data_IF_743875636371
#
_entry.id   IF_743875636371
#
_cell.length_a   1.000
_cell.length_b   1.000
_cell.length_c   1.000
_cell.angle_alpha   90.00
_cell.angle_beta   90.00
_cell.angle_gamma   90.00
#
_symmetry.space_group_name_H-M   'P 1'
#
loop_
_entity.id
_entity.type
_entity.pdbx_description
1 polymer ?
#
# COMPACT_ATOMS: atom_id res chain seq x y z
N UNK A 1 29.22 -3.49 19.47
CA UNK A 1 28.57 -2.65 20.82
C UNK A 1 28.07 -1.76 20.39
N UNK A 2 26.46 -1.91 20.46
CA UNK A 2 25.55 -0.78 20.35
C UNK A 2 25.46 0.31 21.34
N UNK A 3 24.99 0.86 21.68
CA UNK A 3 24.80 2.26 22.32
C UNK A 3 23.74 1.89 23.47
N UNK A 4 24.39 0.90 24.39
CA UNK A 4 23.70 1.05 25.86
C UNK A 4 24.06 2.85 26.24
N UNK A 5 23.19 3.59 25.68
CA UNK A 5 22.50 4.51 26.72
C UNK A 5 21.41 5.16 25.74
N UNK A 6 20.85 5.53 26.46
CA UNK A 6 18.98 5.41 26.78
C UNK A 6 18.72 4.24 28.03
N UNK A 7 19.50 4.64 29.03
CA UNK A 7 19.65 3.71 30.10
C UNK A 7 17.96 3.58 30.93
N UNK A 8 16.93 4.37 30.40
CA UNK A 8 15.65 4.38 30.72
C UNK A 8 14.91 4.97 30.23
N UNK A 9 14.90 4.09 28.65
CA UNK A 9 13.80 4.88 27.34
C UNK A 9 12.39 4.48 28.29
N UNK A 10 11.27 5.19 28.94
CA UNK A 10 9.94 4.98 28.87
C UNK A 10 9.21 5.93 27.77
N UNK A 11 8.45 5.61 27.30
CA UNK A 11 7.87 5.73 25.89
C UNK A 11 7.63 7.09 25.37
N UNK A 12 8.55 6.49 23.97
CA UNK A 12 8.95 7.74 23.01
C UNK A 12 7.23 8.21 22.34
N UNK A 13 6.47 9.44 22.62
CA UNK A 13 5.20 9.81 22.10
C UNK A 13 5.67 10.40 20.63
N UNK A 14 5.76 10.27 19.90
CA UNK A 14 6.18 10.69 18.78
C UNK A 14 4.45 11.50 18.60
N UNK A 15 4.94 12.83 18.18
CA UNK A 15 3.48 13.55 17.56
C UNK A 15 3.97 14.15 16.27
N UNK A 16 3.10 13.73 14.92
CA UNK A 16 3.10 14.02 13.89
C UNK A 16 2.31 15.16 13.91
N UNK A 17 3.06 16.46 13.63
CA UNK A 17 2.62 17.86 13.13
C UNK A 17 2.03 17.46 11.56
N UNK A 18 0.75 17.21 11.19
CA UNK A 18 0.86 17.49 9.51
C UNK A 18 1.03 18.93 9.62
N UNK A 19 1.97 19.10 8.68
CA UNK A 19 2.25 20.36 7.82
C UNK A 19 0.58 20.46 6.46
N UNK A 20 0.32 21.57 7.10
CA UNK A 20 -1.40 21.50 6.23
C UNK A 20 -2.57 22.08 7.14
N UNK A 21 -2.43 21.29 8.65
CA UNK A 21 -3.46 21.38 9.12
C UNK A 21 -3.10 21.98 10.74
N UNK A 22 -3.23 23.41 11.10
CA UNK A 22 -2.69 24.04 12.83
C UNK A 22 -3.44 23.17 13.67
N UNK A 23 -3.95 21.86 13.70
CA UNK A 23 -4.51 21.12 14.54
C UNK A 23 -3.75 20.20 15.35
N UNK A 24 -3.00 21.17 16.48
CA UNK A 24 -2.43 19.95 17.71
C UNK A 24 -3.24 18.89 18.05
N UNK A 25 -3.71 17.91 17.85
CA UNK A 25 -4.61 16.91 18.60
C UNK A 25 -3.80 16.70 19.97
N UNK A 26 -4.18 17.12 20.98
CA UNK A 26 -4.10 16.85 22.16
C UNK A 26 -4.43 15.01 22.11
N UNK A 27 -3.66 14.25 22.61
CA UNK A 27 -4.07 12.52 23.12
C UNK A 27 -3.89 12.83 24.62
N UNK A 28 -5.02 12.62 25.25
CA UNK A 28 -4.97 12.16 26.34
C UNK A 28 -4.68 10.41 26.56
N UNK A 29 -3.38 9.97 27.14
CA UNK A 29 -3.57 8.62 27.27
C UNK A 29 -4.00 8.35 28.46
N UNK A 30 -4.65 7.59 29.13
CA UNK A 30 -5.24 7.05 30.10
C UNK A 30 -4.09 5.68 31.00
N UNK A 31 -3.48 6.56 31.68
CA UNK A 31 -2.30 5.16 32.60
C UNK A 31 -2.86 4.14 32.34
N UNK A 32 -4.38 3.95 33.71
CA UNK A 32 -4.64 2.16 33.52
C UNK A 32 -5.16 1.81 32.34
N UNK A 33 -5.38 2.38 31.88
CA UNK A 33 -5.62 1.22 30.50
C UNK A 33 -4.06 0.65 29.93
N UNK A 34 -3.41 1.86 29.80
CA UNK A 34 -2.04 1.14 28.75
C UNK A 34 -1.34 -0.08 30.21
N UNK A 35 -1.73 0.21 31.54
CA UNK A 35 -1.03 -0.82 32.45
C UNK A 35 -1.72 -2.07 32.07
N UNK A 36 -3.24 -1.74 32.31
CA UNK A 36 -3.99 -2.85 32.02
C UNK A 36 -3.73 -3.80 31.10
N UNK A 37 -3.32 -3.10 29.38
CA UNK A 37 -2.99 -3.63 28.08
C UNK A 37 -1.64 -4.18 28.68
N UNK A 38 -0.89 -3.88 29.45
CA UNK A 38 0.96 -4.39 29.32
C UNK A 38 0.62 -5.84 30.49
N UNK A 39 -0.14 -5.59 30.98
CA UNK A 39 -0.34 -6.86 32.08
C UNK A 39 -0.97 -7.89 31.79
N UNK A 40 -2.04 -7.38 30.42
CA UNK A 40 -2.57 -8.64 29.53
C UNK A 40 -1.12 -9.54 29.02
N UNK A 41 -0.49 -8.40 28.14
CA UNK A 41 0.62 -9.01 27.21
C UNK A 41 1.22 -10.31 27.96
N UNK A 42 1.67 -9.76 29.30
CA UNK A 42 2.56 -10.36 29.68
C UNK A 42 1.99 -11.49 30.28
N UNK A 43 0.91 -11.21 30.61
CA UNK A 43 0.11 -12.89 30.96
C UNK A 43 0.05 -13.68 30.00
N UNK A 44 -0.42 -13.41 29.00
CA UNK A 44 -0.89 -13.90 27.96
C UNK A 44 0.30 -14.36 26.71
N UNK A 45 1.49 -13.96 26.82
CA UNK A 45 2.80 -13.57 25.88
C UNK A 45 4.11 -14.51 26.69
N UNK A 46 4.06 -16.13 26.53
CA UNK A 46 5.72 -16.44 27.10
C UNK A 46 6.50 -15.90 26.57
N UNK A 47 6.57 -15.41 25.61
CA UNK A 47 8.07 -14.24 25.08
C UNK A 47 8.35 -13.15 26.09
N UNK A 48 7.12 -12.44 26.89
CA UNK A 48 7.23 -11.27 27.84
C UNK A 48 7.19 -11.82 29.26
N UNK A 49 6.97 -12.92 29.51
CA UNK A 49 7.36 -13.45 30.76
C UNK A 49 8.49 -12.98 32.03
N UNK A 50 8.96 -12.41 31.76
CA UNK A 50 10.84 -11.89 32.21
C UNK A 50 10.45 -10.57 31.99
N UNK A 51 9.39 -9.91 31.78
CA UNK A 51 9.47 -8.55 32.05
C UNK A 51 8.73 -8.05 33.27
N UNK A 52 9.07 -7.66 34.11
CA UNK A 52 8.33 -6.49 35.33
C UNK A 52 7.76 -5.42 34.87
N UNK A 53 6.75 -4.80 35.50
CA UNK A 53 6.30 -3.34 35.14
C UNK A 53 6.53 -2.61 36.70
N UNK A 54 7.31 -1.45 36.61
CA UNK A 54 6.94 -0.58 37.53
C UNK A 54 5.71 0.01 37.86
N UNK A 55 4.77 -0.70 38.72
CA UNK A 55 4.08 0.26 39.12
C UNK A 55 3.85 1.44 40.22
N UNK A 56 5.01 1.90 40.21
CA UNK A 56 5.20 3.12 41.24
C UNK A 56 6.43 3.85 40.52
N UNK A 57 6.66 3.75 39.27
CA UNK A 57 6.87 4.72 38.37
C UNK A 57 6.15 6.26 38.22
N UNK A 58 6.91 7.21 38.58
CA UNK A 58 6.09 8.80 38.50
C UNK A 58 6.60 9.18 37.43
N UNK A 59 5.81 9.51 36.03
CA UNK A 59 6.40 9.76 35.45
C UNK A 59 5.88 11.05 34.98
N UNK A 60 7.31 12.14 35.30
CA UNK A 60 7.33 13.56 35.58
C UNK A 60 7.06 13.89 34.19
N UNK A 61 6.16 15.33 33.77
CA UNK A 61 5.87 15.70 32.61
C UNK A 61 7.82 16.50 32.07
N UNK A 62 8.68 16.53 33.26
CA UNK A 62 9.99 16.55 32.87
C UNK A 62 10.84 15.29 32.16
N UNK A 63 10.16 14.06 32.14
CA UNK A 63 10.93 12.94 31.74
C UNK A 63 10.24 12.57 29.91
N UNK A 64 9.47 13.46 29.81
CA UNK A 64 8.93 13.67 28.41
C UNK A 64 10.01 14.23 27.13
N UNK A 65 10.84 13.24 26.91
CA UNK A 65 11.39 14.10 25.74
C UNK A 65 10.45 14.62 24.20
N UNK A 66 10.65 15.62 24.12
CA UNK A 66 9.49 16.47 23.77
C UNK A 66 10.59 17.12 22.28
N UNK A 67 10.72 16.32 20.78
CA UNK A 67 11.15 16.81 19.80
C UNK A 67 10.65 18.52 19.25
N UNK A 68 10.88 19.35 19.95
CA UNK A 68 10.66 20.83 19.15
C UNK A 68 11.53 21.05 17.78
N UNK A 69 10.76 21.07 16.92
CA UNK A 69 11.33 21.41 15.32
C UNK A 69 11.52 22.80 15.77
N UNK A 70 12.37 23.20 15.16
CA UNK A 70 12.81 24.88 15.36
C UNK A 70 11.63 25.48 14.59
N UNK A 71 10.52 26.36 15.18
CA UNK A 71 9.92 27.35 14.52
C UNK A 71 10.92 28.05 13.28
N UNK A 72 10.37 27.67 11.92
CA UNK A 72 11.27 28.57 10.93
C UNK A 72 10.27 29.97 10.72
N UNK A 73 11.42 30.92 10.85
CA UNK A 73 10.95 32.40 10.57
C UNK A 73 10.72 32.51 9.11
N UNK A 74 9.34 32.90 8.86
CA UNK A 74 8.59 33.69 6.93
C UNK A 74 10.04 33.62 6.23
N UNK A 75 11.35 33.97 6.81
CA UNK A 75 12.17 34.44 6.18
C UNK A 75 13.40 33.69 5.44
N UNK A 76 13.14 32.40 5.96
CA UNK A 76 14.50 31.15 5.74
C UNK A 76 13.26 29.97 4.39
N UNK A 77 12.08 30.39 4.41
CA UNK A 77 11.10 29.00 3.89
C UNK A 77 11.16 29.76 1.96
N UNK A 78 12.56 30.94 2.07
CA UNK A 78 12.21 31.17 0.34
C UNK A 78 13.88 30.67 -0.08
N UNK A 79 14.11 30.35 0.57
CA UNK A 79 15.71 29.63 0.02
C UNK A 79 16.17 27.90 0.35
N UNK A 80 14.58 27.49 1.14
CA UNK A 80 14.71 25.93 1.06
C UNK A 80 13.86 25.99 -0.20
N UNK A 81 13.14 26.23 -1.40
CA UNK A 81 12.67 25.76 -2.33
C UNK A 81 13.36 25.43 -3.27
N UNK A 82 14.66 24.68 -3.37
CA UNK A 82 15.22 23.69 -4.74
C UNK A 82 16.02 22.70 -3.79
N UNK A 83 15.99 22.68 -2.97
CA UNK A 83 16.73 21.16 -2.49
C UNK A 83 15.79 20.01 -2.35
N UNK A 84 16.14 19.00 -3.38
CA UNK A 84 15.39 18.07 -3.92
C UNK A 84 14.08 16.90 -2.54
N UNK A 85 13.44 17.30 -2.99
CA UNK A 85 12.64 15.87 -2.34
C UNK A 85 13.25 15.06 -3.53
N UNK A 86 13.68 13.63 -2.51
CA UNK A 86 14.90 12.73 -3.18
C UNK A 86 13.67 12.25 -3.90
N UNK A 87 12.90 12.06 -5.15
CA UNK A 87 12.23 10.87 -5.38
C UNK A 87 12.82 9.56 -5.63
N UNK A 88 12.02 9.08 -4.39
CA UNK A 88 12.48 7.27 -4.39
C UNK A 88 12.53 6.74 -5.33
N UNK A 89 11.66 6.91 -6.72
CA UNK A 89 12.10 6.33 -7.61
C UNK A 89 12.87 5.89 -8.51
N UNK A 90 13.80 4.65 -8.71
CA UNK A 90 14.79 4.71 -9.76
C UNK A 90 14.57 4.28 -10.88
N UNK A 91 14.73 5.59 -12.10
CA UNK A 91 14.94 5.26 -13.63
C UNK A 91 15.21 3.83 -13.70
N UNK A 92 13.99 3.14 -14.64
CA UNK A 92 14.18 1.93 -15.79
C UNK A 92 14.49 2.27 -16.91
N UNK A 93 14.15 3.37 -17.68
CA UNK A 93 14.22 3.72 -19.01
C UNK A 93 14.09 5.50 -18.98
N UNK A 94 13.99 5.50 -20.25
CA UNK A 94 13.94 7.88 -20.14
C UNK A 94 12.20 7.96 -19.66
N UNK A 95 11.58 6.98 -19.98
CA UNK A 95 9.87 7.45 -19.35
C UNK A 95 9.27 6.31 -18.25
N UNK A 96 10.14 6.03 -17.40
CA UNK A 96 9.85 5.19 -16.41
C UNK A 96 10.54 4.86 -15.47
N UNK A 97 10.07 5.04 -13.80
CA UNK A 97 10.88 4.71 -12.48
C UNK A 97 10.12 3.48 -11.76
N UNK A 98 11.27 3.37 -11.27
CA UNK A 98 10.35 2.13 -10.07
C UNK A 98 11.14 2.48 -8.69
N UNK A 99 9.97 1.90 -7.86
CA UNK A 99 10.43 2.12 -6.27
C UNK A 99 9.61 0.46 -5.95
N UNK A 100 10.72 -0.16 -4.95
CA UNK A 100 10.77 -1.73 -5.15
C UNK A 100 10.56 -2.11 -3.67
N UNK A 101 9.70 -2.84 -3.09
CA UNK A 101 9.12 -3.50 -1.57
C UNK A 101 10.47 -3.93 -0.96
N UNK A 102 10.59 -4.13 0.47
CA UNK A 102 11.52 -5.10 0.96
C UNK A 102 10.99 -6.29 0.10
N UNK A 103 10.07 -6.54 0.36
CA UNK A 103 9.66 -8.16 0.01
C UNK A 103 8.54 -8.25 -1.50
N UNK A 104 7.98 -9.62 -1.71
CA UNK A 104 6.51 -9.88 -2.19
C UNK A 104 5.97 -10.29 -1.16
N UNK A 105 4.63 -10.41 -1.66
CA UNK A 105 3.86 -10.80 -1.49
C UNK A 105 3.49 -12.53 -0.91
N UNK A 106 4.52 -13.35 -1.40
CA UNK A 106 4.67 -14.57 -1.41
C UNK A 106 5.28 -14.72 -0.62
N UNK A 107 6.12 -14.12 0.40
CA UNK A 107 7.37 -14.31 2.03
C UNK A 107 6.28 -14.19 2.99
N UNK A 108 6.32 -15.72 2.87
CA UNK A 108 5.82 -15.82 4.23
C UNK A 108 6.60 -15.79 5.81
N UNK A 109 8.06 -15.03 5.80
CA UNK A 109 8.11 -14.85 6.93
C UNK A 109 7.83 -14.11 7.44
N UNK A 110 7.30 -12.51 6.36
CA UNK A 110 5.95 -11.12 6.61
C UNK A 110 5.30 -11.49 6.76
N UNK A 111 4.34 -12.48 5.56
CA UNK A 111 3.28 -12.17 5.36
C UNK A 111 2.63 -13.73 6.27
N UNK A 112 2.58 -13.96 7.73
CA UNK A 112 2.48 -14.98 8.44
C UNK A 112 1.00 -15.54 8.77
N UNK A 113 0.22 -14.76 7.73
CA UNK A 113 -1.37 -14.90 8.19
C UNK A 113 -2.12 -16.12 7.19
N UNK A 114 -0.70 -17.36 6.93
CA UNK A 114 -1.18 -18.72 5.89
C UNK A 114 -1.64 -18.30 4.93
N UNK A 115 -1.76 -17.18 4.33
CA UNK A 115 -1.96 -16.33 3.02
C UNK A 115 -1.50 -16.25 1.71
N UNK A 116 0.00 -15.96 2.57
CA UNK A 116 0.84 -15.40 1.51
C UNK A 116 0.86 -16.12 0.08
N UNK A 117 0.97 -15.27 -0.97
CA UNK A 117 0.64 -15.48 -2.51
C UNK A 117 -0.44 -15.23 -3.16
N UNK A 118 -2.07 -15.06 -2.08
CA UNK A 118 -3.53 -15.08 -2.78
C UNK A 118 -4.07 -13.78 -2.64
N UNK A 119 -3.28 -12.56 -1.60
CA UNK A 119 -3.50 -11.40 -0.82
C UNK A 119 -3.57 -10.05 -2.05
N UNK A 120 -3.15 -10.36 -3.67
CA UNK A 120 -3.03 -9.51 -4.63
C UNK A 120 -4.13 -8.45 -5.18
N UNK A 121 -5.44 -9.21 -5.40
CA UNK A 121 -6.53 -8.11 -5.10
C UNK A 121 -6.75 -6.98 -4.03
N UNK A 122 -6.43 -7.57 -2.82
CA UNK A 122 -6.40 -6.51 -1.63
C UNK A 122 -5.45 -5.61 -0.86
N UNK A 123 -4.11 -5.85 -1.38
CA UNK A 123 -2.84 -4.78 -1.81
C UNK A 123 -2.90 -4.51 -3.19
N UNK A 124 -3.68 -4.26 -4.11
CA UNK A 124 -4.22 -3.73 -5.10
C UNK A 124 -5.25 -2.54 -4.41
N UNK A 125 -6.28 -2.99 -3.51
CA UNK A 125 -7.24 -1.74 -3.53
C UNK A 125 -6.05 -1.36 -2.02
N UNK A 126 -5.47 -1.56 -0.77
CA UNK A 126 -4.59 -0.99 -0.24
C UNK A 126 -3.88 0.20 -0.67
N UNK A 127 -3.00 -0.11 -2.48
CA UNK A 127 -2.27 1.03 -3.21
C UNK A 127 -3.24 1.78 -3.65
N UNK A 128 -4.59 1.60 -4.04
CA UNK A 128 -5.41 2.38 -4.56
C UNK A 128 -6.25 4.00 -3.59
N UNK A 129 -6.05 3.42 -2.50
CA UNK A 129 -6.38 3.77 -0.97
C UNK A 129 -5.55 5.21 -0.62
N UNK A 130 -3.92 4.00 -0.63
CA UNK A 130 -2.76 5.36 -0.64
C UNK A 130 -3.22 5.99 -1.23
N UNK A 131 -3.15 5.92 -2.70
CA UNK A 131 -2.53 7.22 -3.53
C UNK A 131 -3.70 8.26 -3.62
N UNK A 132 -5.32 7.74 -3.03
CA UNK A 132 -6.22 9.11 -2.67
C UNK A 132 -5.91 9.67 -1.67
N UNK A 133 -5.21 9.33 -0.81
CA UNK A 133 -4.21 9.99 0.62
C UNK A 133 -3.18 11.28 0.28
N UNK A 134 -2.32 10.46 -0.45
CA UNK A 134 -0.86 10.54 -0.43
C UNK A 134 -0.36 10.44 -2.08
N UNK A 135 0.05 11.49 -2.55
CA UNK A 135 0.50 11.46 -4.10
C UNK A 135 1.22 10.39 -4.30
N UNK A 136 1.56 9.50 -4.78
CA UNK A 136 2.42 8.38 -5.08
C UNK A 136 3.92 8.76 -5.87
N UNK A 137 3.96 10.17 -6.22
CA UNK A 137 5.46 10.66 -6.37
C UNK A 137 6.30 10.60 -5.00
N UNK A 138 5.84 10.78 -3.60
CA UNK A 138 5.96 10.96 -2.44
C UNK A 138 6.11 9.39 -1.74
N UNK A 139 6.22 8.31 -2.81
CA UNK A 139 5.92 6.94 -2.14
C UNK A 139 7.66 6.36 -2.25
N UNK A 140 8.08 5.99 -1.20
CA UNK A 140 9.38 5.11 -0.40
C UNK A 140 9.27 4.00 -0.28
N UNK A 141 10.30 3.30 0.24
CA UNK A 141 9.95 1.34 0.46
C UNK A 141 9.27 1.30 1.81
N UNK A 142 9.01 2.56 2.23
CA UNK A 142 8.30 2.14 3.48
C UNK A 142 7.02 2.38 3.49
N UNK A 143 6.63 3.36 2.85
CA UNK A 143 5.00 3.55 2.40
C UNK A 143 4.86 2.36 1.31
N UNK A 144 5.36 2.00 0.49
CA UNK A 144 5.08 0.18 -0.11
C UNK A 144 4.95 -0.69 0.62
N UNK A 145 5.88 -1.23 1.43
CA UNK A 145 5.99 -2.00 2.40
C UNK A 145 5.03 -1.93 3.25
N UNK A 146 4.60 -0.66 4.29
CA UNK A 146 3.24 -0.34 4.79
C UNK A 146 1.72 -0.64 3.65
N UNK A 147 2.09 -0.17 2.76
CA UNK A 147 0.81 -0.67 2.16
C UNK A 147 0.70 -1.85 1.63
N UNK A 148 1.41 -2.86 1.27
CA UNK A 148 1.50 -4.21 1.21
C UNK A 148 0.99 -4.97 2.59
N UNK A 149 1.36 -4.36 4.20
CA UNK A 149 0.77 -5.03 5.26
C UNK A 149 -0.40 -5.24 5.37
N UNK A 150 -0.76 -3.68 4.96
CA UNK A 150 -2.71 -3.08 5.15
C UNK A 150 -3.19 -4.07 4.16
N UNK A 151 -2.70 -4.25 2.85
CA UNK A 151 -3.65 -5.21 1.90
C UNK A 151 -3.68 -6.74 2.72
N UNK A 152 -2.59 -7.48 3.04
CA UNK A 152 -2.40 -8.50 3.78
C UNK A 152 -3.44 -8.95 4.94
N UNK A 153 -3.34 -7.36 5.29
CA UNK A 153 -4.44 -7.58 6.74
C UNK A 153 -6.39 -7.15 6.48
N UNK A 154 -6.10 -6.36 5.29
CA UNK A 154 -7.67 -6.14 4.80
C UNK A 154 -8.43 -7.57 3.79
N UNK A 155 -7.29 -8.47 3.38
CA UNK A 155 -7.55 -9.73 3.14
C UNK A 155 -7.86 -10.77 3.66
N UNK A 156 -6.99 -10.62 4.62
CA UNK A 156 -7.33 -11.61 6.26
C UNK A 156 -8.78 -11.47 6.77
N UNK A 157 -9.24 -10.01 7.03
CA UNK A 157 -10.40 -9.53 7.40
C UNK A 157 -11.43 -9.40 6.26
N UNK A 158 -11.11 -9.41 5.14
CA UNK A 158 -12.51 -10.00 4.26
C UNK A 158 -12.89 -10.89 4.22
N UNK A 159 -11.98 -12.15 3.79
CA UNK A 159 -12.10 -13.61 4.18
C UNK A 159 -12.78 -14.13 5.67
N UNK A 160 -12.82 -13.39 6.71
CA UNK A 160 -13.30 -13.99 7.42
C UNK A 160 -14.56 -13.58 7.41
N UNK A 161 -15.26 -12.59 6.75
CA UNK A 161 -16.57 -11.84 6.77
C UNK A 161 -17.18 -12.86 5.86
N UNK A 162 -16.86 -13.37 4.59
CA UNK A 162 -17.37 -13.92 3.68
C UNK A 162 -17.75 -15.09 3.74
N UNK A 163 -18.62 -15.51 3.16
CA UNK A 163 -19.44 -16.95 2.99
C UNK A 163 -18.06 -17.60 2.56
N UNK A 164 -17.74 -18.93 3.01
CA UNK A 164 -17.12 -20.18 2.55
C UNK A 164 -17.64 -19.88 1.40
N UNK A 165 -18.49 -20.30 0.42
CA UNK A 165 -19.07 -20.88 -0.99
C UNK A 165 -18.59 -19.32 -1.91
N UNK A 166 -18.67 -18.22 -1.28
CA UNK A 166 -18.06 -16.55 -1.88
C UNK A 166 -16.73 -17.01 -2.09
N UNK A 167 -16.10 -18.10 -2.12
CA UNK A 167 -14.25 -18.46 -2.13
C UNK A 167 -14.16 -19.79 -3.26
N UNK A 168 -13.39 -19.66 -3.76
CA UNK A 168 -13.25 -20.64 -4.34
C UNK A 168 -11.50 -21.84 -3.95
N UNK A 169 -11.32 -22.51 -4.45
CA UNK A 169 -10.27 -23.60 -4.31
C UNK A 169 -8.87 -22.89 -3.54
N UNK A 170 -8.43 -21.92 -4.87
CA UNK A 170 -7.55 -21.14 -4.60
C UNK A 170 -6.95 -19.91 -3.65
N UNK A 171 -8.23 -19.73 -3.25
CA UNK A 171 -8.35 -18.53 -2.37
C UNK A 171 -7.83 -16.93 -2.69
N UNK A 172 -8.06 -16.79 -3.88
CA UNK A 172 -8.30 -15.43 -4.43
C UNK A 172 -9.25 -14.85 -4.23
N UNK A 173 -9.33 -13.41 -4.05
CA UNK A 173 -10.23 -12.36 -3.86
C UNK A 173 -10.43 -12.29 -5.45
N UNK A 174 -11.87 -12.59 -5.36
CA UNK A 174 -12.12 -11.67 -6.80
C UNK A 174 -13.00 -9.97 -6.37
N UNK A 175 -12.78 -9.15 -7.32
CA UNK A 175 -13.58 -7.66 -7.23
C UNK A 175 -14.85 -7.56 -6.55
N UNK A 176 -15.51 -8.76 -7.00
CA UNK A 176 -16.97 -8.75 -6.23
C UNK A 176 -17.26 -9.31 -4.60
N UNK A 177 -15.61 -9.64 -4.14
CA UNK A 177 -15.67 -9.86 -2.78
C UNK A 177 -15.55 -8.63 -1.84
N UNK A 178 -15.31 -7.36 -2.34
CA UNK A 178 -15.31 -6.34 -2.26
C UNK A 178 -16.59 -5.23 -1.81
N UNK A 179 -17.64 -6.01 -1.90
CA UNK A 179 -19.03 -5.83 -1.40
C UNK A 179 -18.53 -5.85 0.45
N UNK A 180 -18.05 -6.42 1.19
CA UNK A 180 -17.33 -6.32 2.40
C UNK A 180 -17.13 -5.14 3.02
N UNK A 181 -16.61 -4.44 1.87
CA UNK A 181 -15.74 -3.04 2.19
C UNK A 181 -16.61 -1.96 1.52
N UNK A 182 -17.44 -2.01 1.10
CA UNK A 182 -18.04 -0.94 0.10
C UNK A 182 -18.13 0.35 0.47
N UNK A 183 -19.00 0.13 1.70
CA UNK A 183 -19.41 1.38 2.56
C UNK A 183 -18.75 2.02 3.88
N UNK A 184 -17.90 1.11 3.73
CA UNK A 184 -17.02 1.16 5.04
C UNK A 184 -15.76 0.16 5.56
N UNK A 185 -14.81 1.35 4.52
CA UNK A 185 -13.66 0.59 4.73
C UNK A 185 -12.23 1.51 5.84
N UNK A 186 -12.11 0.73 6.81
CA UNK A 186 -10.97 1.62 7.42
C UNK A 186 -9.47 1.23 7.41
N UNK A 187 -8.79 2.55 6.70
CA UNK A 187 -7.23 2.17 6.46
C UNK A 187 -6.25 3.28 6.58
N UNK A 188 -4.98 3.01 7.10
CA UNK A 188 -4.09 4.05 6.92
C UNK A 188 -4.70 5.30 7.95
N UNK A 189 -5.60 5.34 8.94
CA UNK A 189 -6.45 6.41 10.15
C UNK A 189 -7.41 6.54 9.38
N UNK A 190 -8.32 6.61 7.95
CA UNK A 190 -9.14 6.69 7.28
C UNK A 190 -10.36 6.03 7.19
N UNK A 191 -11.32 6.58 7.13
CA UNK A 191 -12.57 5.83 6.21
C UNK A 191 -12.83 6.11 5.13
N UNK A 192 -13.18 5.20 4.42
CA UNK A 192 -13.48 5.37 3.05
C UNK A 192 -14.68 4.39 2.52
N UNK A 193 -15.29 5.13 1.56
CA UNK A 193 -16.74 4.62 0.84
C UNK A 193 -15.72 3.72 -0.55
N UNK A 194 -15.94 2.69 -0.88
CA UNK A 194 -15.42 2.26 -1.92
C UNK A 194 -16.37 1.38 -2.97
N UNK A 195 -16.55 2.44 -3.91
CA UNK A 195 -17.96 2.41 -4.80
C UNK A 195 -16.83 1.42 -5.83
N UNK A 196 -17.27 0.29 -6.68
CA UNK A 196 -16.94 0.40 -7.95
C UNK A 196 -18.16 0.24 -9.44
N UNK A 197 -17.78 0.63 -10.27
CA UNK A 197 -18.92 0.21 -10.90
C UNK A 197 -19.12 -1.04 -11.86
N UNK A 198 -19.94 -1.69 -11.36
CA UNK A 198 -20.62 -2.92 -12.10
C UNK A 198 -20.65 -3.08 -13.48
N UNK A 199 -21.00 -2.25 -14.32
CA UNK A 199 -21.37 -2.02 -15.91
C UNK A 199 -19.82 -1.36 -16.41
N UNK A 200 -18.74 -1.07 -15.26
CA UNK A 200 -17.24 -0.66 -16.54
C UNK A 200 -16.43 -1.79 -16.11
N UNK A 201 -16.58 -3.02 -16.05
CA UNK A 201 -16.43 -4.39 -16.81
C UNK A 201 -15.61 -4.30 -17.80
N UNK A 202 -14.24 -3.34 -18.17
CA UNK A 202 -13.45 -3.46 -19.18
C UNK A 202 -12.82 -4.97 -19.92
N UNK A 203 -12.89 -5.43 -20.63
CA UNK A 203 -12.07 -6.87 -21.42
C UNK A 203 -11.50 -7.19 -22.44
N UNK A 204 -10.63 -8.07 -22.70
CA UNK A 204 -10.23 -8.18 -23.98
C UNK A 204 -8.40 -9.14 -23.84
N UNK A 205 -8.12 -9.41 -24.74
CA UNK A 205 -6.56 -9.91 -24.41
C UNK A 205 -5.48 -8.69 -24.18
N UNK A 206 -4.42 -9.35 -23.57
CA UNK A 206 -3.25 -8.62 -23.52
C UNK A 206 -2.51 -8.66 -25.04
N UNK A 207 -2.66 -9.07 -25.73
CA UNK A 207 -2.39 -9.42 -27.39
C UNK A 207 -3.14 -9.12 -28.54
N UNK A 208 -3.14 -7.74 -28.47
CA UNK A 208 -3.92 -6.56 -29.34
C UNK A 208 -4.59 -7.27 -30.68
N UNK A 209 -3.71 -7.96 -31.88
CA UNK A 209 -4.38 -8.41 -33.01
C UNK A 209 -5.93 -9.81 -32.48
N UNK A 210 -5.90 -9.89 -31.27
CA UNK A 210 -6.70 -10.94 -30.81
C UNK A 210 -7.99 -10.35 -30.19
N UNK A 211 -8.12 -9.02 -30.19
CA UNK A 211 -9.28 -7.53 -29.99
C UNK A 211 -9.99 -7.44 -30.76
N UNK A 212 -9.51 -7.76 -32.25
CA UNK A 212 -10.08 -7.70 -33.26
C UNK A 212 -11.78 -9.09 -33.29
N UNK A 213 -12.81 -8.39 -34.44
CA UNK A 213 -13.88 -9.31 -33.63
C UNK A 213 -14.70 -9.20 -32.96
N UNK A 214 -14.69 -8.29 -32.10
CA UNK A 214 -16.02 -7.92 -31.08
C UNK A 214 -15.57 -8.53 -30.11
N UNK A 215 -14.11 -9.87 -29.62
CA UNK A 215 -13.84 -10.64 -28.56
C UNK A 215 -13.51 -9.42 -27.37
N UNK A 216 -12.99 -8.14 -27.21
CA UNK A 216 -13.04 -7.40 -26.54
C UNK A 216 -12.06 -6.00 -27.43
N UNK A 217 -11.60 -5.17 -26.31
CA UNK A 217 -10.92 -4.37 -26.32
C UNK A 217 -9.47 -4.42 -26.36
N UNK A 218 -8.66 -3.50 -26.64
CA UNK A 218 -7.50 -3.43 -26.56
C UNK A 218 -6.94 -3.00 -25.26
N UNK A 219 -6.07 -3.07 -24.46
CA UNK A 219 -6.04 -2.50 -23.29
C UNK A 219 -5.48 -1.18 -23.32
N UNK A 220 -4.70 -0.70 -24.34
CA UNK A 220 -4.86 0.78 -23.98
C UNK A 220 -6.12 1.54 -24.45
N UNK A 221 -7.11 1.47 -25.00
CA UNK A 221 -8.45 1.57 -24.94
C UNK A 221 -9.01 1.42 -23.56
N UNK A 222 -8.81 0.33 -23.07
CA UNK A 222 -9.42 0.15 -21.47
C UNK A 222 -8.90 1.25 -20.78
N UNK A 223 -7.39 1.40 -20.80
CA UNK A 223 -7.01 2.67 -19.97
C UNK A 223 -7.23 3.67 -19.96
N UNK A 224 -7.32 4.16 -21.59
CA UNK A 224 -7.55 5.34 -21.62
C UNK A 224 -9.52 5.78 -21.00
N UNK A 225 -10.31 4.60 -21.19
CA UNK A 225 -11.68 4.92 -20.75
C UNK A 225 -12.06 4.74 -19.56
N UNK A 226 -10.62 3.55 -18.54
CA UNK A 226 -11.06 4.41 -17.16
C UNK A 226 -10.55 5.47 -16.67
N UNK A 227 -9.31 6.34 -17.54
CA UNK A 227 -8.91 7.36 -16.90
C UNK A 227 -9.64 8.52 -17.40
N UNK A 228 -10.88 8.30 -18.01
CA UNK A 228 -11.16 9.60 -18.66
C UNK A 228 -12.49 9.67 -17.48
N UNK A 229 -13.21 8.53 -16.56
CA UNK A 229 -13.99 9.07 -15.47
C UNK A 229 -13.21 8.76 -14.18
N UNK A 230 -12.24 7.63 -13.93
CA UNK A 230 -11.88 7.52 -13.09
C UNK A 230 -10.70 7.19 -12.43
N UNK A 231 -9.91 7.69 -11.61
CA UNK A 231 -8.68 8.08 -11.30
C UNK A 231 -7.59 6.45 -11.16
N UNK A 232 -8.18 5.04 -10.47
CA UNK A 232 -7.67 4.49 -10.78
C UNK A 232 -8.31 3.10 -11.16
N UNK A 233 -7.62 2.00 -11.00
CA UNK A 233 -8.50 0.99 -11.42
C UNK A 233 -7.79 -0.92 -11.17
N UNK A 234 -8.42 -1.94 -10.70
CA UNK A 234 -8.04 -3.40 -10.84
C UNK A 234 -7.78 -3.67 -11.95
N UNK A 235 -6.53 -4.22 -12.52
CA UNK A 235 -6.42 -5.26 -13.77
C UNK A 235 -5.92 -6.20 -13.39
N UNK A 236 -6.55 -7.26 -13.32
CA UNK A 236 -6.41 -8.61 -13.43
C UNK A 236 -6.45 -9.57 -15.18
N UNK A 237 -5.01 -10.29 -14.66
CA UNK A 237 -4.27 -10.97 -15.39
C UNK A 237 -3.49 -11.96 -15.63
N UNK A 238 -3.68 -12.76 -15.97
CA UNK A 238 -2.59 -14.13 -15.52
C UNK A 238 -2.04 -14.74 -14.13
N UNK A 239 -3.94 -14.93 -13.69
CA UNK A 239 -3.93 -14.91 -12.30
C UNK A 239 -2.99 -13.89 -11.31
N UNK A 240 -3.35 -12.64 -11.80
CA UNK A 240 -2.68 -11.50 -10.69
C UNK A 240 -3.59 -10.55 -11.07
N UNK A 241 -3.59 -9.93 -9.59
CA UNK A 241 -4.51 -8.43 -9.61
C UNK A 241 -3.60 -7.53 -9.45
N UNK A 242 -3.45 -6.24 -10.23
CA UNK A 242 -2.95 -5.31 -10.45
C UNK A 242 -3.36 -3.63 -10.23
N UNK A 243 -2.41 -2.82 -9.48
CA UNK A 243 -3.35 -1.66 -9.21
C UNK A 243 -2.94 -0.49 -10.62
N UNK A 244 -3.77 -0.17 -11.05
CA UNK A 244 -3.16 1.41 -12.33
C UNK A 244 -3.67 2.27 -11.55
N UNK A 245 -3.33 3.43 -11.75
CA UNK A 245 -4.15 4.50 -11.12
C UNK A 245 -2.91 5.72 -11.59
N UNK A 246 -3.85 6.81 -11.70
CA UNK A 246 -3.42 8.46 -12.34
C UNK A 246 -3.33 9.30 -10.88
N UNK A 247 -1.74 9.55 -11.14
CA UNK A 247 -1.50 11.24 -10.14
C UNK A 247 -1.26 12.26 -11.06
N UNK A 248 -1.12 13.56 -10.85
CA UNK A 248 -1.61 14.62 -11.40
C UNK A 248 -0.55 14.61 -13.21
N UNK A 249 0.82 14.37 -12.93
CA UNK A 249 0.98 14.59 -14.50
C UNK A 249 1.53 12.95 -14.96
N UNK A 250 1.48 11.69 -14.21
CA UNK A 250 2.15 10.58 -13.87
C UNK A 250 0.90 9.32 -13.86
N UNK A 251 1.36 8.40 -14.60
CA UNK A 251 0.61 7.15 -14.55
C UNK A 251 1.18 6.13 -13.90
N UNK A 252 0.89 5.12 -12.71
CA UNK A 252 1.54 4.12 -11.98
C UNK A 252 0.84 3.10 -11.85
N UNK A 253 1.67 1.89 -11.89
CA UNK A 253 1.56 0.59 -11.86
C UNK A 253 1.74 0.00 -10.76
N UNK A 254 1.37 -0.92 -10.13
CA UNK A 254 1.13 -1.48 -8.39
C UNK A 254 1.47 -2.99 -8.97
N UNK A 255 1.97 -3.37 -8.51
CA UNK A 255 2.74 -5.05 -8.28
C UNK A 255 3.17 -5.32 -6.98
N UNK A 256 1.92 -6.76 -6.31
CA UNK A 256 2.69 -7.45 -5.09
C UNK A 256 3.16 -8.22 -5.15
N UNK A 257 3.62 -8.97 -6.67
CA UNK A 257 4.11 -10.15 -7.25
C UNK A 257 5.52 -9.99 -6.77
N UNK A 258 6.04 -11.58 -7.19
CA UNK A 258 7.89 -11.35 -7.22
C UNK A 258 7.91 -10.83 -8.53
N UNK A 259 8.41 -9.83 -8.37
CA UNK A 259 8.91 -8.73 -9.90
C UNK A 259 10.57 -8.35 -9.50
N UNK A 260 10.92 -8.27 -10.75
CA UNK A 260 12.82 -8.32 -10.76
C UNK A 260 12.97 -6.55 -11.23
N UNK A 261 14.36 -6.20 -11.05
CA UNK A 261 14.35 -4.85 -10.93
C UNK A 261 13.80 -3.81 -12.00
N UNK A 262 13.14 -4.39 -13.06
CA UNK A 262 12.31 -3.70 -13.86
C UNK A 262 10.72 -4.00 -14.21
N UNK A 263 10.50 -4.76 -12.91
CA UNK A 263 9.01 -4.78 -13.24
C UNK A 263 8.72 -6.64 -13.39
N UNK A 264 9.55 -6.73 -14.01
CA UNK A 264 9.14 -8.28 -15.14
C UNK A 264 9.28 -9.40 -13.40
N UNK A 265 7.94 -10.34 -13.76
CA UNK A 265 7.97 -11.43 -12.97
C UNK A 265 8.90 -12.01 -12.82
N UNK A 266 10.11 -12.21 -11.95
CA UNK A 266 10.67 -13.41 -11.38
C UNK A 266 10.53 -14.32 -10.20
N UNK A 267 11.34 -15.27 -10.75
CA UNK A 267 11.03 -16.75 -9.44
C UNK A 267 12.17 -16.59 -8.67
N UNK A 268 13.50 -15.77 -8.35
CA UNK A 268 13.73 -15.38 -7.96
C UNK A 268 14.23 -14.11 -7.43
N UNK A 269 15.07 -13.87 -6.28
CA UNK A 269 14.84 -12.59 -5.42
C UNK A 269 14.28 -11.00 -6.03
N UNK A 270 12.78 -11.42 -6.26
CA UNK A 270 11.95 -10.74 -6.45
C UNK A 270 10.80 -9.92 -5.38
N UNK A 271 10.58 -8.60 -5.61
CA UNK A 271 10.08 -8.25 -4.43
C UNK A 271 8.74 -7.30 -5.40
N UNK A 272 7.88 -6.98 -4.60
CA UNK A 272 6.80 -5.84 -4.97
C UNK A 272 7.30 -4.68 -5.27
N UNK A 273 6.48 -4.02 -6.42
CA UNK A 273 7.28 -2.66 -6.88
C UNK A 273 5.64 -2.02 -7.46
N UNK A 274 6.11 -0.39 -7.49
CA UNK A 274 5.37 0.80 -8.52
C UNK A 274 5.78 1.18 -8.99
N UNK A 275 5.81 1.09 -10.42
CA UNK A 275 6.56 1.60 -11.75
C UNK A 275 5.51 3.26 -11.83
N UNK A 276 6.36 4.37 -11.98
CA UNK A 276 5.88 5.34 -12.18
C UNK A 276 6.33 5.56 -13.79
N UNK A 277 5.19 6.21 -15.03
CA UNK A 277 5.12 6.15 -16.44
C UNK A 277 5.24 7.50 -16.62
N UNK A 278 5.66 7.92 -17.16
CA UNK A 278 5.72 9.72 -17.68
C UNK A 278 4.46 9.66 -19.03
N UNK A 279 3.91 8.70 -19.39
CA UNK A 279 2.67 8.38 -20.40
C UNK A 279 1.98 7.45 -20.65
N UNK A 280 0.80 7.01 -20.83
CA UNK A 280 -0.16 6.24 -20.65
C UNK A 280 0.16 5.05 -21.48
N UNK A 281 0.76 5.34 -23.10
CA UNK A 281 1.34 4.66 -23.95
C UNK A 281 2.54 3.66 -22.78
N UNK A 282 3.46 4.53 -22.40
CA UNK A 282 4.47 3.52 -21.52
C UNK A 282 3.92 2.71 -20.42
N UNK A 283 2.55 3.34 -19.33
CA UNK A 283 1.88 2.29 -18.81
C UNK A 283 1.33 0.92 -19.25
N UNK A 284 0.90 1.52 -20.67
CA UNK A 284 0.27 0.39 -21.20
C UNK A 284 1.27 -0.75 -21.62
N UNK A 285 2.46 -0.45 -22.01
CA UNK A 285 3.80 -1.25 -21.96
C UNK A 285 3.91 -1.77 -20.79
N UNK A 286 4.09 -1.53 -19.68
CA UNK A 286 4.43 -1.71 -18.26
C UNK A 286 3.47 -2.74 -18.23
N UNK A 287 2.25 -2.74 -18.08
CA UNK A 287 1.26 -3.46 -17.91
C UNK A 287 1.48 -5.05 -18.61
N UNK A 288 1.53 -4.67 -20.04
CA UNK A 288 2.11 -6.02 -20.86
C UNK A 288 2.94 -6.88 -20.49
N UNK A 289 4.07 -5.93 -20.08
CA UNK A 289 5.52 -6.46 -20.11
C UNK A 289 5.73 -7.30 -18.48
N UNK A 290 4.60 -6.85 -17.70
CA UNK A 290 4.15 -7.51 -16.13
C UNK A 290 3.62 -8.61 -15.96
N UNK A 291 2.49 -8.44 -16.84
CA UNK A 291 1.15 -9.58 -16.91
C UNK A 291 1.55 -10.46 -17.94
N UNK A 292 2.28 -10.35 -18.78
CA UNK A 292 2.65 -10.86 -20.05
C UNK A 292 1.79 -10.43 -21.32
N UNK A 293 2.26 -11.10 -22.34
CA UNK A 293 1.93 -9.79 -23.74
C UNK A 293 1.50 -11.11 -24.84
N UNK A 294 0.93 -12.20 -24.18
CA UNK A 294 0.96 -13.40 -25.14
C UNK A 294 -0.50 -13.45 -25.28
N UNK A 295 -1.53 -14.29 -26.14
CA UNK A 295 -2.93 -14.08 -26.40
C UNK A 295 -3.44 -14.67 -24.30
N UNK A 296 -3.87 -13.71 -23.35
CA UNK A 296 -3.73 -13.40 -21.84
C UNK A 296 -5.07 -12.97 -22.03
N UNK A 297 -6.18 -13.17 -21.64
CA UNK A 297 -7.52 -12.38 -20.95
C UNK A 297 -7.10 -11.74 -19.98
N UNK A 298 -7.71 -10.27 -19.93
CA UNK A 298 -7.40 -9.16 -18.81
C UNK A 298 -9.21 -8.93 -18.42
N UNK A 299 -9.21 -8.58 -17.50
CA UNK A 299 -10.01 -7.99 -16.85
C UNK A 299 -9.96 -6.61 -16.35
N UNK A 300 -10.35 -4.75 -16.37
CA UNK A 300 -10.06 -3.99 -16.14
C UNK A 300 -11.05 -3.38 -15.24
N UNK A 301 -11.51 -3.33 -13.46
CA UNK A 301 -12.13 -2.95 -12.91
C UNK A 301 -11.90 -1.14 -12.42
N UNK A 302 -12.66 -0.37 -13.05
CA UNK A 302 -12.92 0.76 -12.27
C UNK A 302 -13.05 1.52 -10.74
#
# INVERSE_FOLDING_TARGET
MLPRSASQVGIIVVTERLENLNITREFTICREKVYSALRWLIRNNPLYKDVRIDDNAQISDQELVRLSVPELSEDEASERNENEIRNAFIPINNVARIIRASWHQGDYNVFTSRYAGVQCSAMSLANIVRAAILSPNQWDVNILNANMLAGDSLYCWIRTQLDPTELDETGYLEIRNFHIVRKSLQMYECRFSVEYDENTLLFGSLQDSVNTNNIGITLHTALNRLFDSHSSGILTASNKSVSVFRGEDKYYFADSHSCGPKGKPTPENGKACVIECDNLQELCRICKRCLGSRNIAYTLHA
#
